data_IF_860488841851
#
_entry.id   IF_860488841851
#
_cell.length_a   1.000
_cell.length_b   1.000
_cell.length_c   1.000
_cell.angle_alpha   90.00
_cell.angle_beta   90.00
_cell.angle_gamma   90.00
#
_symmetry.space_group_name_H-M   'P 1'
#
loop_
_entity.id
_entity.type
_entity.pdbx_description
1 polymer ?
#
# COMPACT_ATOMS: atom_id res chain seq x y z
N UNK A 1 -15.54 -15.76 16.80
CA UNK A 1 -13.94 -15.07 16.17
C UNK A 1 -13.99 -13.80 16.79
N UNK A 2 -12.81 -13.81 17.66
CA UNK A 2 -12.84 -12.14 18.11
C UNK A 2 -12.98 -10.85 17.06
N UNK A 3 -13.52 -9.71 17.78
CA UNK A 3 -14.00 -8.57 16.81
C UNK A 3 -12.30 -8.03 16.23
N UNK A 4 -11.56 -7.92 16.81
CA UNK A 4 -10.42 -8.10 16.18
C UNK A 4 -9.86 -8.41 14.97
N UNK A 5 -10.18 -10.03 15.34
CA UNK A 5 -10.10 -10.55 13.85
C UNK A 5 -10.58 -10.48 12.59
N UNK A 6 -12.24 -10.34 12.78
CA UNK A 6 -12.54 -9.55 12.10
C UNK A 6 -12.17 -8.11 11.06
N UNK A 7 -11.89 -7.21 11.93
CA UNK A 7 -11.36 -5.97 11.41
C UNK A 7 -9.87 -6.13 11.07
N UNK A 8 -8.96 -7.08 11.32
CA UNK A 8 -7.73 -7.42 10.98
C UNK A 8 -7.77 -7.86 9.06
N UNK A 9 -8.94 -8.86 9.13
CA UNK A 9 -9.17 -9.67 7.82
C UNK A 9 -9.64 -8.49 7.08
N UNK A 10 -10.76 -7.77 7.26
CA UNK A 10 -11.39 -6.66 6.38
C UNK A 10 -10.04 -5.63 5.64
N UNK A 11 -9.67 -5.42 7.18
CA UNK A 11 -8.38 -4.23 6.75
C UNK A 11 -7.59 -4.69 5.60
N UNK A 12 -7.16 -6.04 5.41
CA UNK A 12 -5.93 -6.76 4.71
C UNK A 12 -6.27 -6.83 3.48
N UNK A 13 -8.42 -6.72 3.17
CA UNK A 13 -8.89 -6.82 1.47
C UNK A 13 -8.82 -5.66 1.00
N UNK A 14 -8.51 -4.27 1.90
CA UNK A 14 -8.64 -3.21 1.12
C UNK A 14 -7.53 -3.34 0.46
N UNK A 15 -7.07 -2.58 -0.67
CA UNK A 15 -6.15 -2.27 -1.75
C UNK A 15 -4.87 -1.53 -1.03
N UNK A 16 -4.20 -2.20 -1.97
CA UNK A 16 -2.64 -1.24 -1.52
C UNK A 16 -2.72 0.10 -1.29
N UNK A 17 -3.20 0.85 -2.78
CA UNK A 17 -3.62 2.01 -3.06
C UNK A 17 -4.80 2.73 -2.93
N UNK A 18 -4.87 4.07 -2.81
CA UNK A 18 -5.85 4.89 -2.73
C UNK A 18 -5.59 5.86 -3.47
N UNK A 19 -6.82 6.77 -4.44
CA UNK A 19 -6.73 7.75 -5.30
C UNK A 19 -7.42 8.59 -4.21
N UNK A 20 -6.92 10.05 -4.36
CA UNK A 20 -7.08 10.91 -3.45
C UNK A 20 -6.89 12.02 -4.61
N UNK A 21 -8.27 12.77 -5.55
CA UNK A 21 -8.32 13.21 -6.53
C UNK A 21 -7.18 12.64 -7.60
N UNK A 22 -6.10 13.67 -8.10
CA UNK A 22 -5.02 13.45 -8.62
C UNK A 22 -3.64 13.20 -8.20
N UNK A 23 -3.71 12.32 -6.75
CA UNK A 23 -2.76 11.70 -5.88
C UNK A 23 -2.93 10.45 -5.30
N UNK A 24 -2.31 9.68 -5.25
CA UNK A 24 -2.02 8.06 -5.21
C UNK A 24 -1.41 7.97 -3.55
N UNK A 25 -1.97 7.27 -2.71
CA UNK A 25 -1.37 7.31 -1.64
C UNK A 25 -1.44 5.78 -1.21
N UNK A 26 -0.47 5.28 -0.11
CA UNK A 26 -0.49 4.08 0.31
C UNK A 26 -1.55 3.99 1.46
N UNK A 27 -2.87 2.79 0.87
CA UNK A 27 -3.84 2.57 2.23
C UNK A 27 -3.94 1.28 2.75
N UNK A 28 -2.78 1.77 4.12
CA UNK A 28 -2.67 0.74 5.14
C UNK A 28 -3.25 1.68 6.52
N UNK A 29 -4.47 0.81 7.42
CA UNK A 29 -5.29 0.74 8.31
C UNK A 29 -4.52 1.33 9.04
N UNK A 30 -4.47 2.56 9.58
CA UNK A 30 -4.17 2.68 11.19
C UNK A 30 -4.13 1.82 12.27
N UNK A 31 -6.08 1.57 12.07
CA UNK A 31 -5.84 0.61 12.92
C UNK A 31 -5.91 -0.83 12.94
N UNK A 32 -5.08 -1.57 12.33
CA UNK A 32 -4.33 -2.55 11.57
C UNK A 32 -2.61 -2.43 12.29
N UNK A 33 -2.35 -1.33 11.83
CA UNK A 33 -1.07 -1.00 12.44
C UNK A 33 -1.42 -1.01 14.18
N UNK A 34 -1.81 0.00 14.91
CA UNK A 34 -2.60 -0.30 16.28
C UNK A 34 -2.08 -1.50 16.56
N UNK A 35 -3.25 -2.58 16.17
CA UNK A 35 -3.31 -3.73 16.84
C UNK A 35 -2.05 -4.91 16.81
N UNK A 36 -1.55 -4.30 15.80
CA UNK A 36 -0.23 -4.93 15.36
C UNK A 36 1.07 -4.59 16.58
N UNK A 37 0.82 -3.27 16.94
CA UNK A 37 1.83 -2.98 17.90
C UNK A 37 1.51 -3.67 19.08
N UNK A 38 0.04 -3.24 19.39
CA UNK A 38 -0.64 -4.11 20.62
C UNK A 38 -0.37 -5.56 20.99
N UNK A 39 -0.55 -5.97 20.20
CA UNK A 39 -0.01 -7.60 19.85
C UNK A 39 1.42 -7.92 20.45
N UNK A 40 1.97 -7.14 20.02
CA UNK A 40 4.04 -7.39 21.06
C UNK A 40 3.69 -6.94 22.58
N UNK A 41 2.86 -7.07 23.20
CA UNK A 41 3.23 -6.84 24.30
C UNK A 41 1.80 -7.71 25.06
N UNK A 42 1.30 -8.48 23.82
CA UNK A 42 -0.01 -9.32 24.67
C UNK A 42 1.00 -10.59 24.58
N UNK A 43 0.04 -11.74 25.75
CA UNK A 43 0.60 -13.56 25.80
C UNK A 43 -0.02 -13.70 24.16
N UNK A 44 0.85 -14.77 23.63
CA UNK A 44 0.31 -15.25 22.75
C UNK A 44 -0.86 -16.05 22.34
N UNK A 45 -1.34 -16.61 23.90
CA UNK A 45 -2.33 -17.08 24.51
C UNK A 45 -4.08 -16.44 24.58
N UNK A 46 -3.66 -15.30 24.40
CA UNK A 46 -5.00 -14.27 24.57
C UNK A 46 -5.07 -13.73 22.83
N UNK A 47 -4.57 -14.13 22.17
CA UNK A 47 -4.17 -13.36 20.59
C UNK A 47 -4.85 -14.57 19.67
N UNK A 48 -5.58 -13.65 18.94
CA UNK A 48 -6.70 -14.75 17.99
C UNK A 48 -5.49 -14.96 17.05
N UNK A 49 -4.91 -16.17 16.13
CA UNK A 49 -4.19 -16.57 15.21
C UNK A 49 -3.66 -16.00 13.84
N UNK A 50 -5.06 -15.30 13.62
CA UNK A 50 -5.42 -14.12 12.58
C UNK A 50 -3.88 -13.15 12.78
N UNK A 51 -4.47 -12.12 14.16
CA UNK A 51 -3.53 -11.03 14.65
C UNK A 51 -2.18 -11.66 15.34
N UNK A 52 -1.64 -13.03 15.26
CA UNK A 52 -0.38 -13.04 15.89
C UNK A 52 0.30 -13.90 14.59
N UNK A 53 -0.45 -13.88 13.58
CA UNK A 53 0.09 -14.06 12.00
C UNK A 53 0.52 -12.94 11.08
N UNK A 54 -0.42 -11.76 11.62
CA UNK A 54 -0.15 -10.62 11.24
C UNK A 54 1.16 -9.08 11.87
N UNK A 55 0.84 -9.79 13.19
CA UNK A 55 2.00 -9.55 13.70
C UNK A 55 3.52 -9.77 13.53
N UNK A 56 3.33 -11.51 13.12
CA UNK A 56 4.75 -12.06 12.65
C UNK A 56 4.98 -11.20 11.10
N UNK A 57 4.43 -10.28 10.94
CA UNK A 57 4.53 -10.18 9.54
C UNK A 57 4.90 -8.33 9.13
N UNK A 58 5.00 -7.85 10.52
CA UNK A 58 4.87 -6.46 10.83
C UNK A 58 6.22 -6.04 9.97
N UNK A 59 7.04 -6.54 9.91
CA UNK A 59 8.39 -6.16 9.39
C UNK A 59 8.56 -6.24 7.49
N UNK A 60 7.54 -6.93 6.98
CA UNK A 60 7.56 -7.03 5.56
C UNK A 60 6.18 -5.57 4.98
N UNK A 61 5.18 -5.39 6.06
CA UNK A 61 4.20 -4.61 6.24
C UNK A 61 4.79 -3.46 6.14
N UNK A 62 5.77 -2.96 7.22
CA UNK A 62 6.62 -1.81 6.86
C UNK A 62 7.57 -1.42 5.89
N UNK A 63 8.42 -2.53 5.33
CA UNK A 63 8.81 -2.55 4.12
C UNK A 63 8.30 -1.78 2.88
N UNK A 64 6.85 -3.02 2.76
CA UNK A 64 6.35 -2.46 1.42
C UNK A 64 5.42 -1.20 1.70
N UNK A 65 4.95 -0.35 2.91
CA UNK A 65 4.75 0.46 2.75
C UNK A 65 5.37 1.64 2.84
N UNK A 66 6.87 1.57 3.22
CA UNK A 66 8.39 2.28 3.02
C UNK A 66 8.34 2.54 1.44
N UNK A 67 8.44 1.26 0.55
CA UNK A 67 8.86 1.31 -0.59
C UNK A 67 7.85 1.76 -1.65
N UNK A 68 6.72 1.75 -1.40
CA UNK A 68 5.06 1.89 -1.91
C UNK A 68 5.28 3.27 -1.93
N UNK A 69 5.36 4.14 -0.38
CA UNK A 69 5.89 5.54 -0.44
C UNK A 69 7.14 6.21 -1.07
N UNK A 70 7.83 5.56 -1.43
CA UNK A 70 9.43 6.45 -2.27
C UNK A 70 8.78 6.15 -2.98
N UNK A 71 8.27 5.18 -4.26
CA UNK A 71 7.64 5.17 -5.41
C UNK A 71 6.59 6.13 -5.54
N UNK A 72 5.36 6.55 -4.95
CA UNK A 72 4.70 7.68 -4.80
C UNK A 72 5.42 8.47 -4.84
N UNK A 73 6.27 8.79 -3.91
CA UNK A 73 6.80 10.39 -3.41
C UNK A 73 7.90 10.66 -5.09
N UNK A 74 8.49 9.84 -5.80
CA UNK A 74 9.37 10.10 -7.01
C UNK A 74 8.11 10.08 -7.78
N UNK A 75 6.98 9.75 -8.10
CA UNK A 75 6.28 9.59 -9.20
C UNK A 75 5.40 11.54 -9.13
N UNK A 76 4.96 11.34 -7.62
CA UNK A 76 4.16 12.91 -7.62
C UNK A 76 5.05 14.25 -7.68
N UNK A 77 7.01 13.64 -7.08
CA UNK A 77 7.77 14.72 -7.97
C UNK A 77 8.28 15.20 -9.13
N UNK A 78 8.22 14.42 -9.86
CA UNK A 78 8.07 13.98 -11.82
C UNK A 78 7.15 14.57 -12.19
N UNK A 79 5.63 13.97 -11.80
CA UNK A 79 4.68 15.22 -12.05
C UNK A 79 4.84 16.89 -11.40
N UNK A 80 4.93 16.93 -10.77
CA UNK A 80 4.50 18.42 -10.49
C UNK A 80 5.97 18.59 -10.77
N UNK A 81 6.72 18.54 -10.87
CA UNK A 81 8.24 19.61 -10.86
C UNK A 81 7.54 20.05 -13.19
N UNK A 82 6.87 18.98 -13.55
CA UNK A 82 6.36 19.69 -14.97
C UNK A 82 5.67 20.78 -15.32
N UNK A 83 5.88 21.70 -16.01
CA UNK A 83 4.97 22.84 -16.49
C UNK A 83 4.18 22.67 -17.13
N UNK A 84 2.84 23.09 -17.27
CA UNK A 84 1.95 22.68 -17.89
C UNK A 84 1.64 22.77 -19.11
N UNK A 85 2.88 22.97 -20.15
CA UNK A 85 3.18 23.25 -21.24
C UNK A 85 3.97 21.79 -21.50
N UNK A 86 4.83 21.30 -20.72
CA UNK A 86 5.46 19.77 -20.58
C UNK A 86 4.54 18.83 -20.43
N UNK A 87 3.39 18.99 -19.71
CA UNK A 87 2.39 18.07 -18.71
C UNK A 87 1.56 17.71 -20.35
N UNK A 88 1.12 18.71 -21.17
CA UNK A 88 0.77 18.25 -23.02
C UNK A 88 1.71 17.48 -23.07
N UNK A 89 2.86 18.08 -23.33
CA UNK A 89 4.00 17.25 -24.49
C UNK A 89 3.99 15.77 -24.15
N UNK A 90 3.83 15.64 -22.73
CA UNK A 90 4.31 14.15 -21.50
C UNK A 90 3.28 13.23 -21.61
N UNK A 91 2.23 14.14 -22.18
CA UNK A 91 0.95 13.07 -21.55
C UNK A 91 0.84 12.03 -21.53
N UNK A 92 0.85 11.07 -22.84
CA UNK A 92 1.05 9.99 -23.52
C UNK A 92 1.98 9.27 -22.14
N UNK A 93 2.99 9.60 -21.61
CA UNK A 93 4.29 8.89 -20.76
C UNK A 93 3.36 8.76 -19.33
N UNK A 94 2.66 9.99 -18.96
CA UNK A 94 2.18 10.12 -17.44
C UNK A 94 1.14 9.13 -17.41
N UNK A 95 0.61 9.10 -18.80
CA UNK A 95 -0.57 8.24 -18.86
C UNK A 95 -0.53 6.58 -18.93
N UNK A 96 1.18 6.28 -19.13
CA UNK A 96 1.56 4.98 -19.20
C UNK A 96 2.04 4.58 -17.59
N UNK A 97 2.39 5.92 -16.89
CA UNK A 97 2.51 5.65 -15.37
C UNK A 97 1.67 5.17 -14.90
N UNK A 98 0.64 6.37 -14.64
CA UNK A 98 -0.88 5.95 -14.19
C UNK A 98 -1.57 4.40 -14.20
N UNK A 99 -1.48 4.20 -15.80
CA UNK A 99 -1.63 2.70 -15.84
C UNK A 99 -1.18 1.47 -14.88
N UNK A 100 -0.04 1.86 -14.87
CA UNK A 100 0.98 0.80 -13.69
C UNK A 100 0.54 1.22 -12.38
N UNK A 101 0.15 2.07 -12.12
CA UNK A 101 -0.39 2.37 -10.74
C UNK A 101 -1.60 2.05 -10.25
N UNK A 102 -2.73 1.57 -11.42
CA UNK A 102 -3.74 1.32 -11.79
C UNK A 102 -4.31 -0.34 -10.93
N UNK A 103 -3.11 -1.02 -10.95
CA UNK A 103 -3.19 -2.26 -10.66
C UNK A 103 -2.87 -2.37 -8.65
N UNK A 104 -2.70 -1.24 -8.36
CA UNK A 104 -2.45 -0.89 -6.81
C UNK A 104 -3.98 -0.04 -5.94
N UNK A 105 -4.71 -0.15 -7.12
CA UNK A 105 -6.05 0.86 -6.37
C UNK A 105 -7.34 -0.32 -6.76
N UNK A 106 -7.36 -1.83 -7.46
CA UNK A 106 -8.23 -2.47 -8.27
C UNK A 106 -7.84 -3.74 -7.68
N UNK A 107 -6.72 -4.58 -8.00
CA UNK A 107 -5.66 -5.55 -8.23
C UNK A 107 -5.81 -6.24 -6.92
N UNK A 108 -4.41 -5.03 -6.01
CA UNK A 108 -3.52 -5.41 -5.28
C UNK A 108 -4.15 -5.30 -3.88
N UNK A 109 -3.98 -5.80 -2.92
CA UNK A 109 -3.88 -5.65 -1.84
C UNK A 109 -3.02 -6.23 -0.71
N UNK A 110 -3.35 -6.21 0.63
CA UNK A 110 -2.10 -6.88 1.57
C UNK A 110 -1.90 -7.71 1.84
N UNK A 111 -2.48 -8.89 1.20
CA UNK A 111 -2.82 -10.11 1.22
C UNK A 111 -2.00 -10.71 0.29
N UNK A 112 -2.14 -9.76 -1.33
CA UNK A 112 -0.96 -9.92 -2.19
C UNK A 112 0.51 -10.37 -2.38
N UNK A 113 1.03 -11.66 -2.82
CA UNK A 113 2.47 -11.89 -2.60
C UNK A 113 3.51 -11.22 -3.95
N UNK A 114 2.91 -10.46 -4.76
CA UNK A 114 3.02 -9.65 -5.89
C UNK A 114 3.16 -8.54 -5.31
N UNK A 115 3.18 -8.01 -4.37
CA UNK A 115 3.39 -6.37 -4.57
C UNK A 115 4.88 -6.04 -4.46
N UNK A 116 6.17 -6.81 -4.20
CA UNK A 116 7.32 -6.15 -4.61
C UNK A 116 6.96 -6.04 -6.31
N UNK A 117 6.81 -7.31 -7.24
CA UNK A 117 7.00 -7.10 -8.48
C UNK A 117 5.91 -6.11 -9.00
N UNK A 118 4.94 -5.51 -8.41
CA UNK A 118 3.62 -4.58 -8.29
C UNK A 118 5.00 -3.25 -8.28
N UNK A 119 5.60 -2.79 -7.20
CA UNK A 119 6.66 -2.03 -7.08
C UNK A 119 7.86 -1.61 -8.08
N UNK A 120 8.54 -2.63 -8.57
CA UNK A 120 9.35 -2.84 -10.03
C UNK A 120 8.78 -2.53 -10.93
N UNK A 121 7.94 -3.02 -10.81
CA UNK A 121 6.95 -2.89 -12.55
C UNK A 121 6.70 -0.93 -12.98
N UNK A 122 6.05 -0.81 -11.75
CA UNK A 122 5.65 0.97 -11.47
C UNK A 122 6.69 1.55 -12.17
N UNK A 123 8.17 1.31 -11.25
CA UNK A 123 9.36 1.94 -11.30
C UNK A 123 9.81 2.24 -12.90
N UNK A 124 9.58 0.57 -13.39
CA UNK A 124 10.08 0.27 -14.95
C UNK A 124 9.10 1.12 -16.05
N UNK A 125 8.16 1.65 -15.31
CA UNK A 125 6.89 1.90 -16.72
C UNK A 125 7.32 3.34 -17.33
#
# INVERSE_FOLDING_TARGET
KSESSVVASESLKKYILVKEGNQYKVNFDHKLEMMIREAKYMKREDLSNTILNVALQEKEYKNHIDQLNAMLGEYDEIVNSLQPEERKLLKKEIDKLNKALEPGINSYNWHSLGIKNFIENCRKA
#
